data_IF_090941802144
#
_entry.id   IF_090941802144
#
_cell.length_a   1.000
_cell.length_b   1.000
_cell.length_c   1.000
_cell.angle_alpha   90.00
_cell.angle_beta   90.00
_cell.angle_gamma   90.00
#
_symmetry.space_group_name_H-M   'P 1'
#
loop_
_entity.id
_entity.type
_entity.pdbx_description
1 polymer ?
#
# COMPACT_ATOMS: atom_id res chain seq x y z
N UNK A 1 0.60 24.96 -3.13
CA UNK A 1 0.95 23.99 -1.66
C UNK A 1 0.02 22.88 -2.56
N UNK A 2 1.31 21.79 -2.29
CA UNK A 2 0.34 20.50 -2.84
C UNK A 2 -0.09 20.27 -1.80
N UNK A 3 -1.25 19.44 -1.53
CA UNK A 3 -1.46 18.10 -0.50
C UNK A 3 -1.66 16.91 -0.87
N UNK A 4 -1.34 16.05 0.22
CA UNK A 4 -0.70 14.40 -0.10
C UNK A 4 -1.96 13.60 0.75
N UNK A 5 -2.64 12.21 0.20
CA UNK A 5 -3.03 11.69 0.82
C UNK A 5 -2.34 10.57 1.46
N UNK A 6 -2.36 10.68 3.25
CA UNK A 6 -2.16 9.59 4.08
C UNK A 6 -2.77 8.43 4.33
N UNK A 7 -2.62 7.28 4.10
CA UNK A 7 -2.81 5.96 4.98
C UNK A 7 -2.08 5.14 5.70
N UNK A 8 -3.18 5.19 7.16
CA UNK A 8 -1.97 4.36 8.29
C UNK A 8 -2.98 3.60 8.83
N UNK A 9 -4.21 3.80 9.20
CA UNK A 9 -4.66 3.37 10.35
C UNK A 9 -5.95 2.63 9.64
N UNK A 10 -6.11 1.42 9.88
CA UNK A 10 -6.96 0.35 9.09
C UNK A 10 -8.97 0.58 9.72
N UNK A 11 -9.04 1.20 10.31
CA UNK A 11 -10.56 2.21 10.81
C UNK A 11 -10.73 3.35 9.94
N UNK A 12 -9.47 3.64 9.48
CA UNK A 12 -9.60 5.34 8.83
C UNK A 12 -10.12 4.72 7.65
N UNK A 13 -11.45 5.88 7.36
CA UNK A 13 -12.51 5.91 6.10
C UNK A 13 -11.75 6.80 5.54
N UNK A 14 -11.03 8.11 5.23
CA UNK A 14 -10.60 9.14 4.36
C UNK A 14 -9.53 9.16 4.77
N UNK A 15 -7.96 10.03 4.03
CA UNK A 15 -7.37 9.95 3.98
C UNK A 15 -6.95 11.12 4.71
N UNK A 16 -5.46 11.05 5.48
CA UNK A 16 -5.54 11.95 6.18
C UNK A 16 -4.63 13.14 5.15
N UNK A 17 -4.57 14.58 5.10
CA UNK A 17 -4.82 15.26 4.14
C UNK A 17 -2.71 16.06 4.94
N UNK A 18 -1.96 16.03 4.10
CA UNK A 18 -0.90 16.15 4.90
C UNK A 18 0.19 17.08 3.53
N UNK A 19 0.46 18.80 4.33
CA UNK A 19 0.62 19.55 3.10
C UNK A 19 1.68 20.27 3.68
N UNK A 20 2.14 20.23 5.27
CA UNK A 20 3.03 20.61 5.83
C UNK A 20 3.99 20.49 6.84
N UNK A 21 5.34 20.50 6.84
CA UNK A 21 6.01 19.98 7.66
C UNK A 21 5.49 19.52 9.43
N UNK A 22 4.75 20.18 10.00
CA UNK A 22 3.74 20.16 11.21
C UNK A 22 3.05 18.96 11.08
N UNK A 23 2.37 18.82 9.95
CA UNK A 23 1.26 17.67 9.99
C UNK A 23 2.24 16.03 9.49
N UNK A 24 3.55 16.62 8.99
CA UNK A 24 4.30 15.48 8.70
C UNK A 24 4.46 14.66 10.32
N UNK A 25 5.09 15.32 10.91
CA UNK A 25 5.50 15.12 12.21
C UNK A 25 4.60 14.81 13.10
N UNK A 26 3.31 15.21 13.05
CA UNK A 26 1.93 14.72 13.76
C UNK A 26 1.79 13.24 13.45
N UNK A 27 1.65 13.11 11.74
CA UNK A 27 1.67 11.66 11.20
C UNK A 27 2.81 10.89 11.70
N UNK A 28 3.97 11.43 11.77
CA UNK A 28 5.15 10.26 12.18
C UNK A 28 5.24 10.19 13.63
N UNK A 29 4.66 11.14 14.72
CA UNK A 29 4.89 11.12 15.87
C UNK A 29 3.94 10.13 16.32
N UNK A 30 2.38 10.46 15.99
CA UNK A 30 1.25 9.05 16.43
C UNK A 30 1.99 7.72 16.02
N UNK A 31 2.68 7.27 14.82
CA UNK A 31 2.50 6.33 14.22
C UNK A 31 4.15 5.42 14.84
N UNK A 32 5.03 6.37 15.60
CA UNK A 32 5.89 6.02 16.94
C UNK A 32 5.63 5.69 18.36
N UNK A 33 4.19 6.74 18.27
CA UNK A 33 3.32 5.94 19.94
C UNK A 33 2.50 5.54 19.51
N UNK A 34 2.21 4.48 18.28
CA UNK A 34 1.55 3.52 18.07
C UNK A 34 2.19 2.33 18.39
N UNK A 35 3.53 1.99 17.41
CA UNK A 35 4.51 1.00 17.46
C UNK A 35 5.31 0.87 18.60
N UNK A 36 5.22 1.74 19.60
CA UNK A 36 5.57 2.05 21.26
C UNK A 36 4.76 1.33 22.03
N UNK A 37 3.35 0.92 21.33
CA UNK A 37 2.08 0.21 22.27
C UNK A 37 2.98 -1.03 22.53
N UNK A 38 2.35 -1.57 23.71
CA UNK A 38 2.47 -3.20 23.85
C UNK A 38 1.48 -4.15 23.40
N UNK A 39 0.78 -3.68 22.56
CA UNK A 39 -0.17 -3.92 21.84
C UNK A 39 0.36 -4.49 20.34
N UNK A 40 1.32 -3.54 19.81
CA UNK A 40 1.77 -3.70 18.23
C UNK A 40 3.05 -4.98 18.17
N UNK A 41 2.36 -5.89 17.90
CA UNK A 41 3.82 -6.80 18.15
C UNK A 41 5.02 -7.03 16.54
N UNK A 42 4.31 -5.80 15.78
CA UNK A 42 4.99 -5.86 14.41
C UNK A 42 5.68 -4.17 13.79
N UNK A 43 6.56 -4.12 12.64
CA UNK A 43 6.25 -2.57 12.57
C UNK A 43 4.79 -2.30 11.90
N UNK A 44 4.62 -0.76 11.90
CA UNK A 44 3.79 -0.29 11.29
C UNK A 44 3.64 0.39 10.17
N UNK A 45 2.66 0.49 9.28
CA UNK A 45 3.40 0.99 7.50
C UNK A 45 2.37 2.21 7.54
N UNK A 46 2.82 3.41 6.82
CA UNK A 46 2.01 4.36 5.99
C UNK A 46 2.42 4.21 4.58
N UNK A 47 1.42 5.12 4.03
CA UNK A 47 1.56 5.26 2.41
C UNK A 47 1.04 7.14 2.51
N UNK A 48 2.13 7.46 1.56
CA UNK A 48 1.64 8.80 1.59
C UNK A 48 1.30 8.95 -0.23
N UNK A 49 0.24 8.99 -0.59
CA UNK A 49 -0.02 9.23 -2.30
C UNK A 49 -0.10 10.54 -2.79
N UNK A 50 0.39 11.01 -3.57
CA UNK A 50 -0.01 11.86 -4.50
C UNK A 50 -0.43 12.29 -6.16
N UNK A 51 -1.23 12.54 -6.44
CA UNK A 51 -1.78 12.49 -7.99
C UNK A 51 -2.42 13.70 -8.40
N UNK A 52 -2.26 13.99 -9.75
CA UNK A 52 -2.73 14.97 -9.98
C UNK A 52 -2.15 14.93 -11.78
N UNK A 53 -2.45 16.06 -12.53
CA UNK A 53 -2.33 16.10 -13.99
C UNK A 53 -0.83 15.97 -14.77
N UNK A 54 -0.03 15.97 -14.23
CA UNK A 54 1.75 15.48 -14.28
C UNK A 54 1.94 14.18 -14.14
N UNK A 55 1.40 13.75 -13.38
CA UNK A 55 1.20 12.12 -12.75
C UNK A 55 0.80 11.60 -11.77
N UNK A 56 1.51 10.44 -10.89
CA UNK A 56 1.36 10.16 -9.61
C UNK A 56 2.61 9.70 -9.02
N UNK A 57 2.62 9.79 -7.36
CA UNK A 57 4.02 9.29 -6.44
C UNK A 57 3.22 8.60 -5.24
N UNK A 58 3.64 7.86 -4.86
CA UNK A 58 4.03 6.75 -3.32
C UNK A 58 5.18 6.88 -2.63
N UNK A 59 5.23 7.51 -1.72
CA UNK A 59 6.13 7.21 -0.56
C UNK A 59 5.40 6.06 0.61
N UNK A 60 6.00 5.05 0.27
CA UNK A 60 5.33 4.39 1.49
C UNK A 60 6.51 4.22 2.85
N UNK A 61 6.54 4.35 3.54
CA UNK A 61 7.01 4.11 4.99
C UNK A 61 6.55 3.36 6.00
N UNK A 62 7.40 2.12 6.82
CA UNK A 62 7.42 2.01 8.29
C UNK A 62 8.00 2.20 9.06
N UNK A 63 7.25 2.32 10.41
CA UNK A 63 8.03 2.40 11.23
C UNK A 63 7.80 1.33 11.91
N UNK A 64 9.03 1.04 13.05
CA UNK A 64 8.97 0.00 13.83
C UNK A 64 9.86 0.04 15.74
N UNK A 65 9.15 -0.05 16.73
CA UNK A 65 9.76 0.48 17.83
C UNK A 65 10.73 -1.01 17.88
N UNK A 66 12.01 -1.37 17.90
CA UNK A 66 12.47 -1.81 18.25
C UNK A 66 13.97 -1.54 19.63
N UNK A 67 14.85 -2.12 19.84
CA UNK A 67 15.66 -1.72 20.96
C UNK A 67 16.19 -0.37 20.30
N UNK A 68 16.47 -0.15 19.09
CA UNK A 68 16.61 1.18 18.60
C UNK A 68 15.35 1.28 17.35
N UNK A 69 14.22 2.72 17.74
CA UNK A 69 13.60 2.89 17.03
C UNK A 69 13.64 3.12 15.27
N UNK A 70 13.51 2.25 14.23
CA UNK A 70 13.91 1.96 13.02
C UNK A 70 12.67 2.15 12.34
N UNK A 71 12.93 1.89 10.60
CA UNK A 71 12.04 1.84 9.55
C UNK A 71 12.55 1.83 8.11
N UNK A 72 11.38 1.50 7.29
CA UNK A 72 11.65 1.62 6.07
C UNK A 72 11.32 2.68 5.14
N UNK A 73 11.91 3.21 3.83
CA UNK A 73 11.39 3.80 3.24
C UNK A 73 11.00 3.55 1.30
N UNK A 74 9.71 3.07 0.59
CA UNK A 74 9.47 3.15 -0.54
C UNK A 74 9.29 3.92 -1.43
N UNK A 75 9.38 3.91 -2.37
CA UNK A 75 9.24 5.28 -3.59
C UNK A 75 8.91 4.70 -5.11
N UNK A 76 7.74 5.01 -5.38
CA UNK A 76 7.00 4.56 -6.65
C UNK A 76 6.46 6.30 -7.36
N UNK A 77 7.07 6.05 -8.34
CA UNK A 77 6.69 7.31 -9.28
C UNK A 77 6.11 6.69 -10.74
N UNK A 78 5.22 7.77 -11.49
CA UNK A 78 4.87 7.33 -12.50
C UNK A 78 6.67 7.00 -13.74
N UNK A 79 6.72 6.60 -14.27
CA UNK A 79 7.72 5.83 -15.39
C UNK A 79 8.88 5.94 -14.53
N UNK A 80 9.11 5.59 -13.65
CA UNK A 80 10.54 5.34 -12.98
C UNK A 80 10.01 4.18 -11.89
N UNK A 81 11.06 3.65 -11.88
CA UNK A 81 11.33 1.89 -11.57
C UNK A 81 11.13 2.38 -10.05
N UNK A 82 10.82 0.90 -9.21
CA UNK A 82 10.07 1.02 -7.82
C UNK A 82 11.25 0.98 -6.98
N UNK A 83 11.80 1.46 -5.94
CA UNK A 83 12.63 1.83 -5.08
C UNK A 83 12.53 1.71 -3.94
N UNK A 84 13.48 0.58 -3.23
CA UNK A 84 13.33 0.54 -1.16
C UNK A 84 14.45 1.20 -0.72
N UNK A 85 14.17 1.84 0.50
CA UNK A 85 15.64 2.00 1.15
C UNK A 85 16.69 1.08 1.14
N UNK A 86 18.07 1.09 2.06
CA UNK A 86 18.95 0.33 2.02
C UNK A 86 19.86 0.70 3.23
N UNK A 87 20.45 -0.07 4.22
CA UNK A 87 21.41 0.09 4.99
C UNK A 87 22.51 -0.07 4.83
N UNK A 88 22.57 -1.03 3.34
CA UNK A 88 23.91 -1.71 3.13
C UNK A 88 24.07 -3.19 3.68
N UNK A 89 23.13 -3.64 4.91
CA UNK A 89 23.53 -4.55 5.46
C UNK A 89 22.80 -6.02 4.84
N UNK A 90 23.48 -7.38 4.90
CA UNK A 90 23.69 -8.51 4.47
C UNK A 90 22.58 -9.05 5.01
N UNK A 91 22.20 -8.86 6.22
CA UNK A 91 21.27 -9.73 6.82
C UNK A 91 20.00 -10.29 5.74
N UNK A 92 19.67 -11.38 5.07
CA UNK A 92 18.52 -12.28 4.46
C UNK A 92 17.64 -12.41 5.30
N UNK A 93 17.08 -11.96 6.71
CA UNK A 93 15.85 -11.81 7.17
C UNK A 93 14.83 -11.21 7.22
N UNK A 94 13.98 -11.23 6.75
CA UNK A 94 12.68 -10.28 6.79
C UNK A 94 12.13 -9.92 8.22
N UNK A 95 11.44 -8.80 8.28
CA UNK A 95 10.34 -8.01 9.05
C UNK A 95 9.77 -8.04 8.83
N UNK A 96 8.42 -8.71 9.58
CA UNK A 96 7.43 -7.96 9.37
C UNK A 96 6.89 -6.47 9.72
N UNK A 97 5.75 -6.10 9.21
CA UNK A 97 5.26 -5.13 9.28
C UNK A 97 3.46 -4.94 9.12
N UNK A 98 2.95 -4.52 9.24
CA UNK A 98 1.61 -4.47 9.26
C UNK A 98 0.91 -2.92 8.57
N UNK A 99 0.25 -3.40 7.60
CA UNK A 99 -0.66 -2.30 6.50
C UNK A 99 -1.55 -2.40 6.51
N UNK A 100 -2.41 -2.01 7.58
CA UNK A 100 -3.82 -1.71 7.65
C UNK A 100 -4.42 -3.56 7.96
N UNK A 101 -4.01 -3.89 9.17
CA UNK A 101 -4.18 -5.05 9.44
C UNK A 101 -4.19 -6.49 8.44
N UNK A 102 -2.82 -6.14 7.77
CA UNK A 102 -2.29 -6.87 7.28
C UNK A 102 -0.52 -6.93 7.15
N UNK A 103 0.14 -8.22 7.68
CA UNK A 103 1.41 -7.95 7.82
C UNK A 103 1.81 -8.37 6.22
N UNK A 104 3.20 -8.04 6.22
CA UNK A 104 3.97 -7.48 5.26
C UNK A 104 5.56 -7.94 5.47
N UNK A 105 5.99 -8.77 4.44
CA UNK A 105 7.55 -8.94 4.96
C UNK A 105 8.23 -7.94 4.20
N UNK A 106 9.32 -7.03 4.68
CA UNK A 106 10.35 -6.22 4.38
C UNK A 106 11.61 -6.75 5.12
N UNK A 107 12.33 -6.84 3.81
CA UNK A 107 13.85 -6.90 3.64
C UNK A 107 14.34 -6.42 5.17
N UNK A 108 15.29 -6.97 6.13
CA UNK A 108 16.06 -6.40 6.76
C UNK A 108 16.98 -5.18 6.77
N UNK A 109 17.79 -5.48 5.73
CA UNK A 109 18.42 -4.94 4.97
C UNK A 109 17.93 -3.60 4.20
N UNK A 110 16.73 -2.93 3.97
CA UNK A 110 16.00 -2.24 3.74
C UNK A 110 15.87 -1.00 5.22
N UNK A 111 15.59 -1.17 6.62
CA UNK A 111 15.69 -0.81 7.22
C UNK A 111 16.96 0.23 8.05
N UNK A 112 16.49 1.93 7.69
CA UNK A 112 17.48 2.92 8.32
C UNK A 112 16.83 3.21 9.31
N UNK A 113 17.70 4.69 9.47
CA UNK A 113 17.52 5.08 11.40
C UNK A 113 15.90 6.00 11.11
N UNK A 114 15.06 5.58 12.14
CA UNK A 114 13.91 6.62 12.35
C UNK A 114 14.62 8.19 12.07
N UNK A 115 15.62 8.49 12.32
CA UNK A 115 15.95 10.47 11.72
C UNK A 115 15.47 10.08 10.22
N UNK A 116 16.18 8.91 9.31
CA UNK A 116 16.44 9.03 7.99
C UNK A 116 14.98 8.96 7.85
N UNK A 117 14.47 8.04 8.21
CA UNK A 117 12.82 7.96 7.28
C UNK A 117 12.07 9.17 7.79
N UNK A 118 12.09 10.21 8.80
CA UNK A 118 11.22 11.34 8.78
C UNK A 118 12.28 12.37 8.08
N UNK A 119 13.06 12.48 7.92
CA UNK A 119 13.91 13.40 6.77
C UNK A 119 13.80 12.83 5.02
N UNK A 120 13.33 12.06 4.85
CA UNK A 120 12.71 11.11 3.55
C UNK A 120 11.35 12.01 3.42
N UNK A 121 10.13 11.58 4.28
CA UNK A 121 9.14 11.85 4.46
C UNK A 121 8.74 13.75 4.32
N UNK A 122 9.72 14.30 5.27
CA UNK A 122 9.58 15.94 5.06
C UNK A 122 9.94 16.25 3.47
N UNK A 123 11.25 15.88 2.88
CA UNK A 123 11.78 15.62 1.94
C UNK A 123 11.03 15.74 0.38
N UNK A 124 9.87 14.25 0.79
CA UNK A 124 9.44 13.70 -0.70
C UNK A 124 8.01 14.52 -0.40
N UNK A 125 7.42 15.40 0.50
CA UNK A 125 6.04 15.94 1.10
C UNK A 125 6.26 17.48 0.17
N UNK A 126 7.81 18.34 0.91
CA UNK A 126 8.49 19.59 0.19
C UNK A 126 8.67 19.96 -0.43
N UNK A 127 8.88 18.46 -1.41
CA UNK A 127 9.61 18.66 -2.97
C UNK A 127 7.99 18.55 -4.51
N UNK A 128 6.58 18.01 -3.58
CA UNK A 128 5.84 18.07 -4.38
C UNK A 128 5.97 16.19 -4.56
N UNK A 129 6.47 15.67 -4.09
CA UNK A 129 6.07 14.27 -4.74
C UNK A 129 7.36 13.30 -5.50
N UNK A 130 8.72 14.31 -5.53
CA UNK A 130 9.80 13.50 -5.76
C UNK A 130 10.69 12.75 -5.30
N UNK A 131 11.35 11.65 -5.56
CA UNK A 131 12.18 10.49 -4.78
C UNK A 131 12.82 11.47 -3.27
N UNK A 132 12.96 11.27 -2.77
CA UNK A 132 14.04 11.85 -1.33
C UNK A 132 15.50 11.62 -2.05
N UNK A 133 16.29 12.10 -2.21
CA UNK A 133 17.55 12.08 -2.07
C UNK A 133 18.75 12.01 -1.01
N UNK A 134 17.73 11.81 0.00
CA UNK A 134 18.70 11.89 1.46
C UNK A 134 18.82 10.17 1.66
N UNK A 135 17.85 9.28 1.39
CA UNK A 135 17.99 7.67 1.23
C UNK A 135 18.76 7.10 0.58
N UNK A 136 19.77 5.97 0.68
CA UNK A 136 20.17 4.81 -0.63
C UNK A 136 18.63 4.46 -0.83
N UNK A 137 19.01 4.07 -2.03
CA UNK A 137 18.01 3.31 -2.71
C UNK A 137 18.58 2.01 -3.51
N UNK A 138 17.75 0.74 -3.12
CA UNK A 138 17.74 -0.07 -4.63
C UNK A 138 16.52 -0.19 -4.90
N UNK A 139 16.78 -1.08 -6.30
CA UNK A 139 15.67 -1.51 -6.81
C UNK A 139 14.84 -2.45 -6.33
N UNK A 140 13.34 -2.34 -6.87
CA UNK A 140 12.38 -3.59 -6.52
C UNK A 140 12.33 -3.73 -7.58
N UNK A 141 11.92 -5.01 -8.04
CA UNK A 141 10.46 -5.21 -9.18
C UNK A 141 9.30 -5.72 -8.34
N UNK A 142 8.39 -4.53 -9.14
CA UNK A 142 7.14 -4.36 -8.86
C UNK A 142 6.41 -4.92 -7.69
N UNK A 143 6.11 -6.34 -8.11
CA UNK A 143 5.94 -7.13 -7.03
C UNK A 143 5.21 -7.22 -5.54
N UNK A 144 6.64 -6.76 -4.54
CA UNK A 144 6.86 -7.15 -3.51
C UNK A 144 6.42 -5.99 -2.37
N UNK A 145 6.41 -4.56 -2.76
CA UNK A 145 6.71 -4.23 -1.59
C UNK A 145 5.29 -2.50 -2.02
N UNK A 146 5.11 -2.09 -3.36
CA UNK A 146 4.23 -0.85 -3.53
C UNK A 146 2.79 -1.29 -4.45
N UNK A 147 2.73 -2.48 -5.01
CA UNK A 147 2.34 -2.78 -6.39
C UNK A 147 0.33 -3.24 -5.87
N UNK A 148 0.46 -3.60 -4.62
CA UNK A 148 -1.27 -4.11 -3.87
C UNK A 148 -1.86 -2.86 -3.55
N UNK A 149 -1.40 -1.46 -3.54
CA UNK A 149 -2.80 -0.64 -2.77
C UNK A 149 -3.48 0.18 -4.08
N UNK A 150 -3.20 -0.05 -5.27
CA UNK A 150 -3.52 1.06 -6.60
C UNK A 150 -4.52 0.08 -7.05
N UNK A 151 -6.16 1.29 -6.89
CA UNK A 151 -7.32 0.01 -7.77
C UNK A 151 -6.76 -0.29 -9.13
N UNK A 152 -6.99 -0.67 -9.84
CA UNK A 152 -7.14 -1.04 -11.22
C UNK A 152 -8.40 -0.28 -11.80
N UNK A 153 -8.05 0.84 -12.21
CA UNK A 153 -8.93 1.62 -12.60
C UNK A 153 -8.36 1.70 -14.12
N UNK A 154 -8.90 1.46 -14.94
CA UNK A 154 -8.96 1.56 -16.52
C UNK A 154 -8.04 0.66 -17.48
N UNK A 155 -7.64 -0.17 -17.37
CA UNK A 155 -7.12 -1.09 -18.92
C UNK A 155 -8.10 -0.33 -19.64
N UNK A 156 -8.55 -0.05 -20.27
CA UNK A 156 -9.38 0.20 -21.41
C UNK A 156 -9.23 -1.13 -22.59
N UNK A 157 -10.07 -2.05 -22.73
CA UNK A 157 -10.06 -3.26 -23.19
C UNK A 157 -10.41 -2.60 -24.76
N UNK A 158 -9.34 -2.45 -25.36
CA UNK A 158 -9.48 -2.36 -26.98
C UNK A 158 -9.82 -3.22 -28.09
N UNK A 159 -11.53 -3.19 -28.25
CA UNK A 159 -12.38 -3.95 -28.90
C UNK A 159 -11.82 -4.75 -29.81
N UNK A 160 -11.96 -5.58 -29.59
CA UNK A 160 -12.10 -7.00 -30.39
C UNK A 160 -13.21 -7.14 -31.67
N UNK A 161 -13.22 -7.15 -33.01
CA UNK A 161 -14.68 -7.32 -33.92
C UNK A 161 -14.97 -8.51 -33.46
N UNK A 162 -16.63 -8.13 -33.75
CA UNK A 162 -17.63 -9.32 -33.92
C UNK A 162 -17.33 -10.20 -34.69
N UNK A 163 -17.17 -11.51 -34.92
CA UNK A 163 -17.44 -12.36 -35.49
C UNK A 163 -18.37 -13.71 -34.71
N UNK A 164 -19.28 -13.58 -35.50
CA UNK A 164 -20.98 -14.33 -35.20
C UNK A 164 -20.80 -15.74 -35.58
N UNK A 165 -21.87 -16.76 -34.65
CA UNK A 165 -22.34 -17.69 -35.43
C UNK A 165 -23.60 -17.93 -34.13
N UNK A 166 -24.91 -17.95 -34.50
CA UNK A 166 -26.39 -18.35 -34.26
C UNK A 166 -26.10 -20.22 -33.82
N UNK A 167 -26.82 -20.55 -32.76
CA UNK A 167 -27.65 -21.67 -32.81
C UNK A 167 -27.84 -21.93 -30.95
N UNK A 168 -29.00 -22.08 -30.27
CA UNK A 168 -29.85 -22.50 -30.75
C UNK A 168 -30.17 -22.84 -29.20
N UNK A 169 -31.91 -22.44 -29.03
CA UNK A 169 -32.65 -22.07 -27.70
C UNK A 169 -32.67 -24.15 -27.57
N UNK A 170 -32.67 -24.58 -26.18
CA UNK A 170 -34.03 -25.19 -25.62
C UNK A 170 -34.14 -24.76 -24.37
N UNK A 171 -35.62 -24.68 -23.78
CA UNK A 171 -36.20 -23.81 -22.44
C UNK A 171 -36.78 -25.12 -21.56
N UNK A 172 -36.37 -24.50 -20.09
CA UNK A 172 -38.05 -25.28 -18.91
C UNK A 172 -37.44 -26.05 -17.61
N UNK A 173 -37.82 -24.47 -17.04
CA UNK A 173 -38.82 -25.30 -15.73
C UNK A 173 -38.35 -24.32 -14.68
N UNK A 174 -39.76 -23.66 -14.71
CA UNK A 174 -39.94 -22.74 -13.68
C UNK A 174 -40.57 -23.01 -12.57
N UNK A 175 -40.26 -22.39 -11.15
CA UNK A 175 -40.53 -22.55 -9.60
C UNK A 175 -40.20 -21.61 -9.09
N UNK A 176 -41.34 -20.53 -8.64
CA UNK A 176 -42.10 -20.52 -7.85
C UNK A 176 -42.16 -19.02 -6.99
N UNK A 177 -42.32 -18.31 -7.03
CA UNK A 177 -42.25 -16.96 -6.23
C UNK A 177 -43.61 -16.95 -5.35
N UNK A 178 -43.37 -17.34 -3.85
CA UNK A 178 -43.74 -16.50 -2.78
C UNK A 178 -43.13 -15.50 -1.97
N UNK A 179 -44.25 -14.71 -1.73
CA UNK A 179 -43.75 -13.12 -1.07
C UNK A 179 -43.59 -13.48 0.62
N UNK A 180 -43.37 -13.37 1.49
CA UNK A 180 -43.57 -13.23 3.09
C UNK A 180 -42.11 -12.70 3.57
N UNK A 181 -42.24 -11.96 4.02
CA UNK A 181 -41.98 -11.57 5.35
C UNK A 181 -40.78 -10.68 5.34
N UNK A 182 -40.29 -9.58 5.77
CA UNK A 182 -39.72 -8.68 5.81
C UNK A 182 -38.86 -8.21 6.84
N UNK A 183 -37.30 -8.82 6.96
CA UNK A 183 -36.37 -8.14 8.06
C UNK A 183 -34.87 -9.01 7.65
N UNK A 184 -33.98 -8.00 7.82
CA UNK A 184 -32.30 -8.04 7.62
C UNK A 184 -31.75 -8.71 6.26
N UNK A 185 -32.19 -6.98 5.27
CA UNK A 185 -31.06 -7.07 4.68
C UNK A 185 -29.72 -6.04 5.20
N UNK A 186 -28.32 -6.74 5.10
CA UNK A 186 -27.14 -6.55 4.17
C UNK A 186 -26.37 -7.14 4.97
N UNK A 187 -25.95 -8.18 3.92
CA UNK A 187 -24.81 -8.85 3.82
C UNK A 187 -24.74 -9.26 2.01
N UNK A 188 -24.31 -8.39 1.68
CA UNK A 188 -23.71 -8.47 0.56
C UNK A 188 -22.91 -6.77 0.30
N UNK A 189 -21.31 -7.49 0.07
CA UNK A 189 -20.22 -6.58 -0.26
C UNK A 189 -18.83 -6.58 0.19
N UNK A 190 -18.98 -7.32 0.65
CA UNK A 190 -17.01 -7.87 1.21
C UNK A 190 -16.61 -9.55 0.98
N UNK A 191 -16.56 -9.68 -0.53
CA UNK A 191 -15.75 -10.99 -0.78
C UNK A 191 -15.92 -11.08 -2.44
N UNK A 192 -14.61 -9.98 -2.62
CA UNK A 192 -13.44 -10.46 -3.58
C UNK A 192 -12.39 -9.06 -3.65
N UNK A 193 -11.27 -9.75 -3.69
CA UNK A 193 -10.09 -9.09 -4.26
C UNK A 193 -8.97 -10.10 -3.98
N UNK A 194 -8.58 -11.35 -4.61
CA UNK A 194 -7.09 -11.66 -5.09
C UNK A 194 -5.91 -11.98 -3.68
N UNK A 195 -6.29 -13.68 -3.58
CA UNK A 195 -5.07 -14.40 -3.56
C UNK A 195 -3.73 -13.94 -4.55
N UNK A 196 -2.53 -13.89 -3.74
CA UNK A 196 -1.28 -13.95 -4.58
C UNK A 196 -0.01 -14.08 -3.63
N UNK A 197 0.18 -15.19 -2.39
CA UNK A 197 1.38 -15.58 -2.11
C UNK A 197 1.43 -16.19 -1.89
N UNK A 198 1.28 -17.58 -2.84
CA UNK A 198 2.47 -18.77 -2.48
C UNK A 198 3.25 -18.88 -4.08
N UNK A 199 4.47 -19.01 -2.92
CA UNK A 199 5.70 -19.63 -4.08
C UNK A 199 6.88 -18.39 -3.94
N UNK A 200 7.27 -17.95 -2.81
CA UNK A 200 8.96 -17.52 -3.13
C UNK A 200 9.78 -18.59 -1.76
N UNK A 201 9.93 -19.55 -2.08
CA UNK A 201 10.62 -20.40 -0.95
C UNK A 201 11.00 -22.05 -2.22
N UNK A 202 11.85 -21.61 -3.02
CA UNK A 202 13.19 -22.82 -3.54
C UNK A 202 14.03 -22.11 -4.48
N UNK A 203 15.18 -22.53 -4.44
CA UNK A 203 16.16 -21.45 -5.12
C UNK A 203 16.70 -20.78 -4.52
N UNK A 204 17.69 -20.89 -3.93
CA UNK A 204 18.71 -20.89 -3.89
C UNK A 204 19.38 -21.37 -2.82
#
# INVERSE_FOLDING_TARGET
>A
MVTFDAWFDPGQREPLAVSTPTEVDELLDRMVAEAESPEVEVGLVALIDHRDEDGWSILQFGVRAAATTCGFVGYAGKDETSVISTSGGTSPEPVAYDYQSHEREVPSNAEISMVDVRQAVHDYVASGGVRPTGVRWREVFTCCVIALCIPPTGCGSRGVPVGGKLLESVPGAGVGYSAGDERRRSNFGSALWILCVVSWSRHY
#
